data_IF_478928475511
#
_entry.id   IF_478928475511
#
_cell.length_a   1.000
_cell.length_b   1.000
_cell.length_c   1.000
_cell.angle_alpha   90.00
_cell.angle_beta   90.00
_cell.angle_gamma   90.00
#
_symmetry.space_group_name_H-M   'P 1'
#
loop_
_entity.id
_entity.type
_entity.pdbx_description
1 polymer ?
#
# COMPACT_ATOMS: atom_id res chain seq x y z
N UNK A 1 20.91 7.63 -10.70
CA UNK A 1 20.20 8.22 -9.90
C UNK A 1 19.06 8.89 -10.45
N UNK A 2 17.51 8.90 -10.06
CA UNK A 2 16.17 9.32 -10.45
C UNK A 2 16.27 11.03 -10.05
N UNK A 3 15.40 11.66 -10.59
CA UNK A 3 15.59 13.05 -9.75
C UNK A 3 14.33 12.46 -9.03
N UNK A 4 13.94 13.50 -7.96
CA UNK A 4 12.49 13.11 -7.29
C UNK A 4 11.52 13.66 -7.98
N UNK A 5 11.56 14.47 -9.50
CA UNK A 5 10.38 14.63 -10.03
C UNK A 5 10.03 13.54 -11.29
N UNK A 6 10.98 12.76 -11.71
CA UNK A 6 10.96 11.96 -12.31
C UNK A 6 10.45 10.50 -11.68
N UNK A 7 11.12 10.65 -9.99
CA UNK A 7 10.25 9.20 -9.13
C UNK A 7 8.74 9.35 -8.77
N UNK A 8 7.93 10.63 -8.76
CA UNK A 8 6.78 10.92 -8.49
C UNK A 8 6.00 10.67 -9.46
N UNK A 9 6.52 10.12 -11.16
CA UNK A 9 5.74 9.80 -12.10
C UNK A 9 5.40 8.06 -11.82
N UNK A 10 6.17 7.45 -10.90
CA UNK A 10 6.04 6.38 -10.51
C UNK A 10 4.63 5.85 -10.21
N UNK A 11 4.03 7.45 -9.19
CA UNK A 11 2.75 7.06 -8.38
C UNK A 11 1.91 6.87 -9.92
N UNK A 12 0.37 6.62 -8.99
CA UNK A 12 -0.63 6.31 -9.84
C UNK A 12 -1.11 7.73 -9.96
N UNK A 13 -2.22 8.06 -10.97
CA UNK A 13 -2.83 9.76 -11.46
C UNK A 13 -4.34 9.30 -11.64
N UNK A 14 -4.83 10.17 -11.24
CA UNK A 14 -6.31 9.89 -11.86
C UNK A 14 -6.95 9.54 -13.40
N UNK A 15 -5.66 9.82 -14.09
CA UNK A 15 -6.36 9.19 -15.23
C UNK A 15 -6.23 7.22 -15.60
N UNK A 16 -5.24 6.58 -14.39
CA UNK A 16 -4.92 5.68 -14.53
C UNK A 16 -6.43 4.58 -13.43
N UNK A 17 -7.18 5.52 -12.65
CA UNK A 17 -8.37 5.56 -12.14
C UNK A 17 -9.68 5.38 -12.98
N UNK A 18 -11.09 4.37 -13.06
CA UNK A 18 -12.53 4.49 -13.67
C UNK A 18 -12.69 5.58 -13.37
N UNK A 19 -13.86 6.40 -13.45
CA UNK A 19 -14.73 7.40 -13.41
C UNK A 19 -14.64 8.54 -12.17
N UNK A 20 -14.79 9.41 -11.91
CA UNK A 20 -14.62 10.22 -10.94
C UNK A 20 -14.26 10.10 -9.46
N UNK A 21 -12.66 9.68 -9.39
CA UNK A 21 -11.49 9.56 -8.25
C UNK A 21 -11.32 11.37 -8.41
N UNK A 22 -10.52 11.56 -7.59
CA UNK A 22 -9.90 13.27 -7.19
C UNK A 22 -8.87 12.92 -6.13
N UNK A 23 -7.65 13.54 -6.42
CA UNK A 23 -6.48 13.20 -5.61
C UNK A 23 -6.74 14.10 -4.17
N UNK A 24 -6.15 13.21 -3.52
CA UNK A 24 -6.45 14.22 -2.11
C UNK A 24 -4.76 14.35 -1.44
N UNK A 25 -4.85 15.09 -0.36
CA UNK A 25 -3.56 15.09 0.61
C UNK A 25 -3.14 14.03 1.13
N UNK A 26 -2.54 13.30 1.63
CA UNK A 26 -2.43 12.22 2.39
C UNK A 26 -2.10 12.70 4.11
N UNK A 27 -3.13 12.51 4.83
CA UNK A 27 -3.48 13.07 6.33
C UNK A 27 -2.34 12.48 7.34
N UNK A 28 -2.07 12.96 8.43
CA UNK A 28 -1.74 12.18 9.50
C UNK A 28 -2.31 11.70 10.57
N UNK A 29 -3.92 12.00 10.28
CA UNK A 29 -5.23 11.60 11.14
C UNK A 29 -4.87 10.43 11.13
N UNK A 30 -4.41 9.49 10.14
CA UNK A 30 -4.70 8.07 9.88
C UNK A 30 -3.48 7.18 9.89
N UNK A 31 -2.43 7.64 11.06
CA UNK A 31 -1.61 6.77 11.20
C UNK A 31 -2.07 5.92 12.26
N UNK A 32 -2.33 4.64 11.94
CA UNK A 32 -2.75 3.68 12.89
C UNK A 32 -1.43 3.41 13.98
N UNK A 33 -1.76 2.80 15.23
CA UNK A 33 -1.08 2.46 16.09
C UNK A 33 -1.91 1.02 16.17
N UNK A 34 -1.28 -0.01 16.79
CA UNK A 34 -1.11 -1.37 17.02
C UNK A 34 -1.88 -1.37 18.38
N UNK A 35 -2.90 -1.99 18.44
CA UNK A 35 -4.01 -2.36 19.60
C UNK A 35 -3.40 -3.88 20.25
N UNK A 36 -4.15 -5.00 19.52
CA UNK A 36 -4.08 -5.94 20.36
C UNK A 36 -4.51 -6.83 19.21
N UNK A 37 -4.55 -8.06 19.07
CA UNK A 37 -4.47 -9.25 17.88
C UNK A 37 -3.31 -10.18 18.18
N UNK A 38 -3.17 -10.90 16.63
CA UNK A 38 -1.41 -11.40 16.48
C UNK A 38 -0.55 -10.57 16.64
N UNK A 39 0.39 -11.23 17.22
CA UNK A 39 1.71 -10.01 17.27
C UNK A 39 2.49 -9.57 16.14
N UNK A 40 2.19 -10.46 14.87
CA UNK A 40 2.57 -9.86 13.29
C UNK A 40 1.94 -8.08 12.86
N UNK A 41 0.67 -8.42 13.65
CA UNK A 41 -0.24 -7.12 13.24
C UNK A 41 0.59 -5.71 13.61
N UNK A 42 1.45 -6.13 14.90
CA UNK A 42 2.16 -4.55 14.86
C UNK A 42 3.44 -4.47 13.93
N UNK A 43 3.91 -5.59 13.73
CA UNK A 43 4.97 -5.41 12.39
C UNK A 43 3.85 -4.68 10.68
N UNK A 44 2.60 -5.08 11.34
CA UNK A 44 2.03 -4.75 9.87
C UNK A 44 1.49 -3.05 9.34
N UNK A 45 1.51 -2.88 10.74
CA UNK A 45 0.92 -1.20 11.51
C UNK A 45 2.64 -0.57 11.36
N UNK A 46 3.38 -1.05 11.44
CA UNK A 46 4.77 -0.57 11.70
C UNK A 46 5.21 0.00 10.18
N UNK A 47 5.20 -1.33 9.61
CA UNK A 47 5.93 -1.29 7.87
C UNK A 47 5.38 -0.66 7.06
N UNK A 48 3.75 -0.61 7.56
CA UNK A 48 2.73 0.78 6.57
C UNK A 48 3.05 1.94 6.94
N UNK A 49 2.99 2.64 8.34
CA UNK A 49 3.50 3.58 8.76
C UNK A 49 4.53 4.06 8.27
N UNK A 50 6.00 3.12 8.05
CA UNK A 50 7.35 4.03 7.80
C UNK A 50 7.48 3.56 6.30
N UNK A 51 6.44 3.13 5.10
CA UNK A 51 6.44 2.80 4.05
C UNK A 51 5.56 4.33 3.40
N UNK A 52 4.53 4.35 4.03
CA UNK A 52 3.47 5.87 4.06
C UNK A 52 4.58 7.49 4.05
N UNK A 53 5.35 6.93 5.26
CA UNK A 53 5.98 8.33 5.31
C UNK A 53 7.41 8.16 4.50
N UNK A 54 7.91 7.01 3.97
CA UNK A 54 9.46 7.01 3.47
C UNK A 54 10.57 7.01 4.81
N UNK A 55 10.28 6.68 5.55
CA UNK A 55 11.35 6.71 6.86
C UNK A 55 12.14 5.57 7.09
N UNK A 56 11.74 4.68 6.28
CA UNK A 56 13.15 3.93 6.41
C UNK A 56 14.42 4.60 6.21
N UNK A 57 15.68 4.34 7.12
CA UNK A 57 17.23 4.33 6.20
C UNK A 57 17.52 4.78 5.83
N UNK A 58 17.25 3.82 4.70
CA UNK A 58 17.83 3.49 3.64
C UNK A 58 17.14 3.94 2.17
N UNK A 59 16.02 4.92 2.57
CA UNK A 59 14.84 5.33 1.43
C UNK A 59 15.63 6.03 0.82
N UNK A 60 15.84 6.04 -0.57
CA UNK A 60 16.31 7.10 -1.43
C UNK A 60 15.44 8.28 -2.10
N UNK A 61 14.03 7.92 -2.36
CA UNK A 61 13.11 8.33 -2.98
C UNK A 61 11.88 7.85 -2.37
N UNK A 62 10.75 8.82 -2.35
CA UNK A 62 9.33 8.14 -2.02
C UNK A 62 8.68 9.06 -2.28
N UNK A 63 7.12 8.68 -2.59
CA UNK A 63 6.35 9.33 -3.52
C UNK A 63 4.67 8.52 -2.60
N UNK A 64 3.97 9.04 -2.35
CA UNK A 64 2.59 8.87 -1.59
C UNK A 64 1.39 9.40 -2.44
N UNK A 65 0.32 8.49 -3.21
CA UNK A 65 -0.60 9.59 -3.62
C UNK A 65 -2.44 9.03 -3.25
N UNK A 66 -3.06 9.53 -2.77
CA UNK A 66 -4.52 9.32 -2.29
C UNK A 66 -5.51 9.27 -3.50
N UNK A 67 -6.42 8.63 -3.66
CA UNK A 67 -7.82 8.90 -4.48
C UNK A 67 -8.88 9.22 -3.82
N UNK A 68 -9.84 9.49 -3.43
CA UNK A 68 -11.22 9.39 -3.41
C UNK A 68 -11.99 9.35 -4.50
N UNK A 69 -13.47 8.79 -4.24
CA UNK A 69 -14.43 9.05 -5.41
C UNK A 69 -15.42 8.84 -4.13
N UNK A 70 -17.27 9.75 -5.07
CA UNK A 70 -18.40 10.11 -5.03
C UNK A 70 -19.19 8.68 -4.33
N UNK A 71 -18.76 7.52 -4.51
CA UNK A 71 -19.48 6.29 -3.74
C UNK A 71 -18.30 6.07 -2.43
N UNK A 72 -17.44 6.56 -1.88
CA UNK A 72 -16.61 6.64 -0.91
C UNK A 72 -15.41 4.81 -1.18
N UNK A 73 -14.89 4.76 -2.23
CA UNK A 73 -14.02 4.12 -2.91
C UNK A 73 -12.73 4.94 -2.63
N UNK A 74 -11.45 3.73 -2.45
CA UNK A 74 -10.16 4.57 -2.07
C UNK A 74 -9.33 4.21 -2.53
N UNK A 75 -8.32 4.71 -2.72
CA UNK A 75 -7.30 4.03 -3.60
C UNK A 75 -5.79 5.07 -3.06
N UNK A 76 -5.28 4.01 -2.54
CA UNK A 76 -3.48 4.76 -2.28
C UNK A 76 -2.99 4.07 -2.31
N UNK A 77 -2.08 4.60 -2.51
CA UNK A 77 -0.48 3.90 -3.78
C UNK A 77 0.95 4.71 -3.04
N UNK A 78 1.67 4.18 -2.53
CA UNK A 78 2.82 4.65 -2.43
C UNK A 78 4.29 3.41 -2.96
N UNK A 79 5.15 4.65 -3.16
CA UNK A 79 6.30 4.15 -3.75
C UNK A 79 7.56 4.68 -3.25
N UNK A 80 8.59 3.74 -3.07
CA UNK A 80 9.66 3.77 -1.91
C UNK A 80 11.10 3.29 -3.13
N UNK A 81 11.98 3.93 -3.54
CA UNK A 81 13.29 3.47 -3.83
C UNK A 81 14.08 3.12 -2.47
N UNK A 82 14.87 2.35 -2.87
CA UNK A 82 15.96 1.84 -1.55
C UNK A 82 17.02 2.05 -1.97
N UNK A 83 18.53 1.96 -0.94
CA UNK A 83 19.32 1.49 -1.40
C UNK A 83 19.80 -0.19 -1.06
N UNK A 84 20.92 -0.19 -1.76
CA UNK A 84 21.40 -1.93 -1.51
C UNK A 84 20.36 -2.93 -1.52
N UNK A 85 20.19 -3.83 -0.11
CA UNK A 85 19.52 -4.43 -0.25
C UNK A 85 18.17 -4.29 0.52
N UNK A 86 17.57 -3.03 1.01
CA UNK A 86 16.98 -2.82 1.83
C UNK A 86 15.05 -3.17 1.19
N UNK A 87 15.16 -3.02 -0.26
CA UNK A 87 13.66 -3.06 -0.80
C UNK A 87 13.26 -4.31 -0.99
N UNK A 88 14.27 -5.59 -0.82
CA UNK A 88 13.85 -6.94 -0.69
C UNK A 88 13.74 -7.30 0.71
N UNK A 89 14.36 -6.86 1.29
CA UNK A 89 14.28 -6.92 3.20
C UNK A 89 12.79 -6.79 3.79
N UNK A 90 12.71 -5.75 3.19
CA UNK A 90 11.14 -4.53 3.56
C UNK A 90 10.20 -5.67 3.55
N UNK A 91 10.23 -5.85 1.87
CA UNK A 91 9.20 -6.92 1.33
C UNK A 91 9.35 -7.75 1.87
N UNK A 92 10.57 -8.53 2.52
CA UNK A 92 10.02 -10.21 3.12
C UNK A 92 9.38 -9.68 4.66
N UNK A 93 10.02 -8.99 5.07
CA UNK A 93 9.43 -8.60 6.42
C UNK A 93 7.69 -8.68 6.64
N UNK A 94 7.55 -7.38 5.42
CA UNK A 94 6.18 -7.47 5.51
C UNK A 94 5.27 -8.77 5.08
N UNK A 95 5.81 -9.57 3.73
CA UNK A 95 5.55 -11.13 3.43
C UNK A 95 5.45 -11.93 4.52
N UNK A 96 6.19 -12.06 5.71
CA UNK A 96 5.91 -12.73 6.78
C UNK A 96 5.10 -12.52 7.70
N UNK A 97 4.94 -10.86 8.11
CA UNK A 97 4.31 -10.75 9.13
C UNK A 97 2.57 -10.79 8.64
N UNK A 98 2.73 -10.61 7.11
CA UNK A 98 1.15 -10.55 6.40
C UNK A 98 0.55 -12.12 6.30
N UNK A 99 1.59 -13.23 6.09
CA UNK A 99 1.56 -14.80 6.54
C UNK A 99 1.15 -15.04 8.12
N UNK A 100 1.84 -14.74 8.90
CA UNK A 100 2.01 -15.09 10.42
C UNK A 100 0.82 -13.96 10.95
N UNK A 101 -0.08 -12.85 10.29
CA UNK A 101 -1.39 -12.14 11.28
C UNK A 101 -2.44 -12.74 10.08
N UNK A 102 -3.58 -13.10 10.89
CA UNK A 102 -4.84 -13.44 10.48
C UNK A 102 -5.48 -12.25 11.09
N UNK A 103 -5.55 -11.56 12.01
CA UNK A 103 -6.28 -10.87 12.83
C UNK A 103 -5.56 -9.96 14.01
N UNK A 104 -5.57 -8.20 13.85
CA UNK A 104 -5.51 -7.56 14.48
C UNK A 104 -6.21 -6.12 14.74
N UNK A 105 -6.08 -5.53 15.65
CA UNK A 105 -6.99 -4.16 16.22
C UNK A 105 -6.06 -3.06 16.20
N UNK A 106 -6.16 -2.14 15.12
CA UNK A 106 -5.66 -0.77 15.27
C UNK A 106 -6.39 0.10 15.84
N UNK A 107 -5.63 1.51 15.83
CA UNK A 107 -6.10 2.91 16.76
C UNK A 107 -6.29 3.74 15.84
N UNK A 108 -6.58 4.59 14.77
CA UNK A 108 -6.79 5.46 14.08
C UNK A 108 -5.83 7.22 15.22
N UNK A 109 -5.53 8.06 14.92
CA UNK A 109 -4.90 9.21 15.69
C UNK A 109 -5.92 10.23 16.50
N UNK A 110 -7.51 10.01 15.53
CA UNK A 110 -8.37 10.58 15.98
C UNK A 110 -9.45 9.60 16.92
N UNK A 111 -8.93 8.59 17.10
CA UNK A 111 -9.61 7.85 18.35
C UNK A 111 -10.32 6.38 17.83
N UNK A 112 -10.48 6.46 16.38
CA UNK A 112 -11.29 5.35 15.76
C UNK A 112 -10.77 3.71 15.74
N UNK A 113 -11.46 2.98 15.97
CA UNK A 113 -10.76 1.36 16.18
C UNK A 113 -11.34 0.59 15.24
N UNK A 114 -10.10 0.18 14.32
CA UNK A 114 -10.41 -0.83 13.56
C UNK A 114 -9.98 -2.20 13.72
N UNK A 115 -10.91 -3.20 13.68
CA UNK A 115 -10.67 -4.45 13.85
C UNK A 115 -10.17 -5.28 12.29
N UNK A 116 -9.44 -5.69 12.34
CA UNK A 116 -9.10 -6.16 11.15
C UNK A 116 -8.88 -7.44 10.82
N UNK A 117 -9.29 -8.44 9.74
CA UNK A 117 -8.98 -9.86 9.54
C UNK A 117 -8.61 -9.52 8.15
N UNK A 118 -7.88 -11.07 7.71
CA UNK A 118 -7.42 -10.97 6.53
C UNK A 118 -8.00 -12.53 5.61
N UNK A 119 -8.38 -12.28 4.72
CA UNK A 119 -9.89 -13.14 4.33
C UNK A 119 -9.01 -13.79 3.25
N UNK A 120 -7.51 -13.43 2.59
CA UNK A 120 -6.72 -14.53 1.63
C UNK A 120 -5.80 -13.90 1.62
N UNK A 121 -4.47 -14.44 1.11
CA UNK A 121 -3.54 -13.81 0.24
C UNK A 121 -3.25 -14.39 -0.93
N UNK A 122 -2.45 -14.03 -1.95
CA UNK A 122 -1.63 -14.94 -2.81
C UNK A 122 -0.41 -14.54 -3.39
N UNK A 123 0.58 -14.68 -3.98
CA UNK A 123 1.36 -14.45 -4.63
C UNK A 123 0.85 -13.83 -6.16
N UNK A 124 1.35 -12.66 -6.60
CA UNK A 124 1.70 -11.69 -7.79
C UNK A 124 2.40 -11.72 -8.70
N UNK A 125 2.34 -12.35 -10.02
CA UNK A 125 3.24 -12.64 -11.01
C UNK A 125 3.90 -11.32 -11.70
N UNK A 126 4.16 -10.48 -10.64
CA UNK A 126 4.65 -8.93 -11.57
C UNK A 126 5.81 -8.61 -10.74
N UNK A 127 6.66 -7.86 -11.89
CA UNK A 127 7.88 -7.14 -11.25
C UNK A 127 8.96 -8.23 -11.16
N UNK A 128 9.49 -8.83 -9.68
CA UNK A 128 10.67 -9.15 -9.25
C UNK A 128 10.25 -9.92 -8.11
N UNK A 129 9.09 -9.94 -8.15
CA UNK A 129 7.72 -10.86 -6.40
C UNK A 129 6.65 -9.65 -6.20
N UNK A 130 5.69 -10.70 -6.06
CA UNK A 130 4.91 -9.34 -5.37
C UNK A 130 3.89 -9.93 -4.46
N UNK A 131 2.67 -9.61 -3.66
CA UNK A 131 1.41 -9.99 -3.21
C UNK A 131 0.51 -9.30 -3.04
N UNK A 132 -0.69 -10.22 -3.20
CA UNK A 132 -1.87 -9.95 -3.00
C UNK A 132 -2.94 -9.95 -1.65
N UNK A 133 -2.84 -9.13 -0.73
CA UNK A 133 -3.72 -9.29 0.47
C UNK A 133 -5.22 -9.16 0.45
N UNK A 134 -5.85 -9.74 0.92
CA UNK A 134 -7.10 -8.95 1.26
C UNK A 134 -8.11 -9.11 2.55
N UNK A 135 -8.28 -8.05 3.30
CA UNK A 135 -8.73 -7.71 4.54
C UNK A 135 -10.35 -7.20 4.25
N UNK A 136 -10.83 -7.84 5.54
CA UNK A 136 -11.99 -6.73 6.03
C UNK A 136 -11.62 -6.26 7.22
N UNK A 137 -11.77 -4.93 7.13
CA UNK A 137 -12.13 -3.74 8.23
C UNK A 137 -12.96 -3.66 8.61
N UNK A 138 -13.79 -3.62 10.04
CA UNK A 138 -14.98 -3.56 10.65
C UNK A 138 -14.73 -2.26 11.81
N UNK A 139 -15.22 -1.10 11.40
CA UNK A 139 -15.20 0.22 12.18
C UNK A 139 -16.75 0.61 12.62
N UNK A 140 -16.85 0.10 14.32
CA UNK A 140 -18.36 0.28 14.55
C UNK A 140 -19.29 -0.81 13.79
N UNK A 141 -20.43 -0.19 12.97
CA UNK A 141 -21.59 -0.89 12.43
C UNK A 141 -20.75 -1.32 10.62
N UNK A 142 -19.99 -0.32 10.33
CA UNK A 142 -19.24 -0.31 8.87
C UNK A 142 -18.44 -1.33 8.86
N UNK A 143 -18.87 -2.41 7.59
CA UNK A 143 -17.71 -3.20 7.31
C UNK A 143 -16.95 -2.72 5.89
N UNK A 144 -15.78 -2.75 6.05
CA UNK A 144 -14.75 -1.79 4.73
C UNK A 144 -14.05 -3.31 4.19
N UNK A 145 -14.32 -3.75 2.78
CA UNK A 145 -13.31 -4.63 2.14
C UNK A 145 -12.20 -4.00 1.53
N UNK A 146 -11.17 -4.91 2.21
CA UNK A 146 -9.82 -3.59 1.50
C UNK A 146 -9.00 -4.55 0.22
N UNK A 147 -7.76 -4.14 -0.33
CA UNK A 147 -7.22 -5.64 -1.20
C UNK A 147 -5.51 -4.57 -0.70
N UNK A 148 -4.75 -5.18 -0.60
CA UNK A 148 -3.20 -4.57 -0.99
C UNK A 148 -2.18 -5.34 -1.88
N UNK A 149 -2.24 -4.91 -3.03
CA UNK A 149 -1.26 -5.14 -3.58
C UNK A 149 0.41 -4.58 -3.42
N UNK A 150 1.18 -5.47 -3.12
CA UNK A 150 2.75 -4.64 -2.82
C UNK A 150 3.55 -5.68 -4.10
N UNK A 151 4.56 -4.79 -4.90
CA UNK A 151 5.13 -5.45 -5.56
C UNK A 151 6.54 -4.71 -5.70
N UNK A 152 7.57 -5.76 -5.81
CA UNK A 152 8.97 -5.10 -5.78
C UNK A 152 9.77 -5.44 -7.62
N UNK A 153 10.54 -4.12 -7.47
CA UNK A 153 11.21 -4.73 -9.09
C UNK A 153 12.57 -3.59 -8.96
N UNK A 154 13.16 -4.33 -8.93
CA UNK A 154 14.96 -3.56 -8.95
C UNK A 154 15.15 -3.46 -7.35
N UNK A 155 15.34 -1.75 -7.08
CA UNK A 155 15.38 -1.64 -5.73
C UNK A 155 14.14 -0.66 -5.31
N UNK A 156 12.93 -0.51 -6.11
CA UNK A 156 11.89 0.01 -6.24
C UNK A 156 10.53 -1.45 -5.30
N UNK A 157 9.75 -0.64 -4.58
CA UNK A 157 8.67 -0.93 -3.66
C UNK A 157 7.63 0.06 -4.17
N UNK A 158 6.02 -0.93 -4.89
CA UNK A 158 5.22 -0.29 -5.08
C UNK A 158 3.98 -1.00 -4.19
N UNK A 159 3.20 -0.02 -3.77
CA UNK A 159 2.10 -0.91 -2.64
C UNK A 159 0.58 0.00 -2.77
N UNK A 160 -0.21 -0.50 -3.44
CA UNK A 160 -1.30 0.24 -3.66
C UNK A 160 -2.24 -0.86 -2.85
N UNK A 161 -2.88 0.09 -1.99
CA UNK A 161 -4.41 0.02 -1.20
C UNK A 161 -5.29 0.05 -1.61
N UNK A 162 -6.49 -0.78 -1.99
CA UNK A 162 -7.60 -0.20 -2.25
C UNK A 162 -8.81 -0.66 -1.94
N UNK A 163 -9.68 0.35 -1.47
CA UNK A 163 -10.91 -0.27 -1.07
C UNK A 163 -11.82 0.41 -2.43
N UNK A 164 -12.06 -0.81 -3.15
CA UNK A 164 -12.61 -0.37 -4.62
C UNK A 164 -14.19 -1.90 -4.15
N UNK A 165 -15.39 -1.59 -4.90
CA UNK A 165 -16.09 -3.41 -5.12
C UNK A 165 -15.16 -4.30 -5.90
N UNK A 166 -14.58 -3.69 -7.06
CA UNK A 166 -14.01 -4.64 -7.86
C UNK A 166 -12.41 -5.18 -7.73
N UNK A 167 -12.53 -6.54 -7.21
CA UNK A 167 -11.16 -7.09 -7.11
C UNK A 167 -10.34 -6.75 -8.35
N UNK A 168 -10.06 -7.21 -9.56
CA UNK A 168 -9.81 -7.36 -10.54
C UNK A 168 -9.40 -5.95 -10.30
N UNK A 169 -9.37 -4.73 -10.70
CA UNK A 169 -9.31 -3.55 -10.65
C UNK A 169 -8.09 -3.25 -9.75
N UNK A 170 -7.45 -3.75 -8.36
CA UNK A 170 -6.69 -3.56 -7.61
C UNK A 170 -5.23 -4.32 -8.47
N UNK A 171 -5.87 -5.55 -9.45
CA UNK A 171 -4.43 -6.48 -9.90
C UNK A 171 -4.07 -5.34 -11.28
N UNK A 172 -5.17 -4.69 -11.78
CA UNK A 172 -4.76 -3.82 -12.90
C UNK A 172 -4.13 -2.81 -12.30
N UNK A 173 -4.21 -2.26 -11.37
CA UNK A 173 -3.58 -0.77 -10.92
C UNK A 173 -2.54 -1.01 -9.93
N UNK A 174 -2.08 -2.22 -9.39
CA UNK A 174 -0.80 -3.24 -8.83
C UNK A 174 0.38 -3.32 -10.36
N UNK A 175 -0.43 -3.67 -11.36
CA UNK A 175 -0.05 -3.68 -12.95
C UNK A 175 0.50 -2.73 -13.41
N UNK A 176 -0.28 -1.69 -13.66
CA UNK A 176 0.02 -0.47 -13.76
C UNK A 176 1.27 1.13 -13.33
N UNK A 177 1.20 0.16 -12.10
CA UNK A 177 2.31 0.56 -10.96
C UNK A 177 3.78 -0.06 -11.00
N UNK A 178 3.76 -1.06 -11.37
CA UNK A 178 5.06 -1.68 -11.48
C UNK A 178 5.45 -2.01 -12.84
N UNK A 179 4.42 -1.55 -13.86
CA UNK A 179 4.77 -1.27 -15.72
C UNK A 179 5.47 0.09 -15.78
N UNK A 180 5.20 1.42 -15.09
CA UNK A 180 5.87 2.29 -14.82
C UNK A 180 7.28 2.07 -13.96
N UNK A 181 7.80 1.26 -13.35
CA UNK A 181 9.04 0.93 -12.82
C UNK A 181 9.79 -0.18 -14.05
N UNK A 182 9.18 -0.61 -14.86
CA UNK A 182 10.28 -1.17 -15.58
C UNK A 182 10.15 -0.84 -16.87
N UNK A 183 9.50 0.55 -17.36
CA UNK A 183 9.76 1.25 -18.23
C UNK A 183 9.65 2.60 -18.11
N UNK A 184 10.95 2.99 -18.22
CA UNK A 184 10.87 4.57 -17.96
C UNK A 184 10.25 5.32 -19.00
N UNK A 185 9.70 6.04 -18.25
CA UNK A 185 8.64 7.15 -18.49
C UNK A 185 9.88 7.83 -19.85
N UNK A 186 9.58 7.71 -21.57
CA UNK A 186 10.51 8.49 -22.35
C UNK A 186 10.11 9.63 -21.95
N UNK A 187 11.12 10.71 -21.80
CA UNK A 187 11.40 12.16 -21.43
C UNK A 187 10.90 12.96 -23.05
#
# INVERSE_FOLDING_TARGET
MMDDTAFQRLLLTEEDLEESFFGEEPSAAYDPVFVSGDPAGRSIVDLTNMLTRGTHPETLHHGSALFTNAVGSVVFHHVAQFDGPACRQVFQKLLDAVQDCREYRMELNDGVRIDITRTGSEPLDLGDGGILVRWVSTVDHFRIETAWAVVIKGDVLSFVNTRIPDHAETHRLARVAVDRVSEPVKS
#
